data_IF_048360895518
#
_entry.id   IF_048360895518
#
_cell.length_a   1.000
_cell.length_b   1.000
_cell.length_c   1.000
_cell.angle_alpha   90.00
_cell.angle_beta   90.00
_cell.angle_gamma   90.00
#
_symmetry.space_group_name_H-M   'P 1'
#
loop_
_entity.id
_entity.type
_entity.pdbx_description
1 polymer ?
#
# COMPACT_ATOMS: atom_id res chain seq x y z
N UNK A 1 -13.54 12.46 3.74
CA UNK A 1 -12.97 12.49 2.57
C UNK A 1 -13.21 13.91 2.00
N UNK A 2 -15.02 14.04 1.61
CA UNK A 2 -15.55 14.80 1.68
C UNK A 2 -14.88 15.95 1.84
N UNK A 3 -14.57 16.49 3.42
CA UNK A 3 -14.01 17.58 3.55
C UNK A 3 -12.62 17.96 2.64
N UNK A 4 -11.97 16.52 2.60
CA UNK A 4 -10.70 16.94 1.63
C UNK A 4 -10.33 17.34 0.68
N UNK A 5 -11.88 17.01 -0.35
CA UNK A 5 -12.10 17.44 -1.66
C UNK A 5 -13.07 19.03 -1.22
N UNK A 6 -13.51 19.72 -0.52
CA UNK A 6 -13.90 20.57 -0.89
C UNK A 6 -12.78 21.62 -0.04
N UNK A 7 -11.94 21.17 0.88
CA UNK A 7 -10.23 21.69 0.32
C UNK A 7 -9.83 21.81 -0.60
N UNK A 8 -9.70 20.60 -1.32
CA UNK A 8 -8.75 20.64 -2.58
C UNK A 8 -9.57 21.57 -3.66
N UNK A 9 -11.01 21.63 -4.20
CA UNK A 9 -11.51 22.53 -4.58
C UNK A 9 -11.35 23.68 -4.57
N UNK A 10 -11.93 24.50 -3.35
CA UNK A 10 -11.27 25.46 -2.58
C UNK A 10 -9.72 26.16 -3.23
N UNK A 11 -8.81 25.60 -3.09
CA UNK A 11 -8.05 25.87 -2.87
C UNK A 11 -7.43 25.58 -4.61
N UNK A 12 -8.03 25.12 -5.47
CA UNK A 12 -7.65 24.11 -6.32
C UNK A 12 -6.19 23.46 -6.72
N UNK A 13 -6.57 23.03 -5.68
CA UNK A 13 -5.16 21.55 -5.52
C UNK A 13 -5.89 20.30 -6.47
N UNK A 14 -4.91 19.45 -7.16
CA UNK A 14 -4.98 18.51 -7.67
C UNK A 14 -4.68 16.92 -6.47
N UNK A 15 -5.04 16.08 -6.79
CA UNK A 15 -5.22 15.18 -5.61
C UNK A 15 -4.84 13.87 -6.11
N UNK A 16 -3.50 13.43 -5.73
CA UNK A 16 -3.55 12.34 -6.12
C UNK A 16 -3.71 10.95 -5.05
N UNK A 17 -4.22 10.06 -5.16
CA UNK A 17 -5.02 8.78 -4.22
C UNK A 17 -4.15 7.72 -4.62
N UNK A 18 -3.38 7.30 -3.95
CA UNK A 18 -3.13 5.67 -4.10
C UNK A 18 -3.32 4.94 -2.96
N UNK A 19 -3.79 4.00 -4.17
CA UNK A 19 -4.63 2.59 -3.67
C UNK A 19 -4.36 1.65 -4.12
N UNK A 20 -3.06 1.08 -4.10
CA UNK A 20 -2.38 0.10 -4.09
C UNK A 20 -2.76 -1.07 -3.33
N UNK A 21 -3.12 -0.62 -1.57
CA UNK A 21 -3.06 -1.52 -1.25
C UNK A 21 -4.71 -1.65 -0.57
N UNK A 22 -5.66 -1.22 -1.19
CA UNK A 22 -7.01 -0.81 -0.73
C UNK A 22 -7.89 -1.81 -0.94
N UNK A 23 -7.95 -2.58 -2.35
CA UNK A 23 -8.49 -3.74 -2.48
C UNK A 23 -8.39 -4.84 -1.49
N UNK A 24 -7.37 -5.27 -0.32
CA UNK A 24 -6.85 -5.76 0.97
C UNK A 24 -8.14 -4.95 2.05
N UNK A 25 -8.64 -4.01 2.01
CA UNK A 25 -9.48 -3.57 3.05
C UNK A 25 -10.64 -3.31 2.18
N UNK A 26 -11.93 -4.85 2.52
CA UNK A 26 -12.93 -4.56 2.15
C UNK A 26 -14.35 -3.38 2.64
N UNK A 27 -13.98 -2.91 4.11
CA UNK A 27 -14.75 -1.83 4.78
C UNK A 27 -13.88 -0.76 4.43
N UNK A 28 -13.10 -0.57 2.97
CA UNK A 28 -12.69 0.64 2.61
C UNK A 28 -13.55 1.74 2.44
N UNK A 29 -13.61 3.18 2.31
CA UNK A 29 -14.67 3.90 1.87
C UNK A 29 -14.12 4.01 0.30
N UNK A 30 -15.08 4.55 -0.72
CA UNK A 30 -14.99 4.74 -1.59
C UNK A 30 -13.93 5.52 -2.10
N UNK A 31 -13.42 5.38 -3.60
CA UNK A 31 -11.74 6.43 -3.82
C UNK A 31 -12.11 7.84 -3.83
N UNK A 32 -11.07 8.76 -3.43
CA UNK A 32 -11.48 10.41 -3.88
C UNK A 32 -12.01 10.12 -5.18
N UNK A 33 -11.30 9.70 -5.86
CA UNK A 33 -11.33 9.51 -7.44
C UNK A 33 -12.93 9.71 -7.84
N UNK A 34 -13.70 8.69 -6.75
CA UNK A 34 -15.50 8.95 -7.45
C UNK A 34 -16.10 10.08 -6.88
N UNK A 35 -15.53 10.47 -5.87
CA UNK A 35 -16.03 12.40 -5.26
C UNK A 35 -15.43 13.65 -6.04
N UNK A 36 -14.53 13.52 -6.78
CA UNK A 36 -13.54 14.27 -7.43
C UNK A 36 -12.74 14.21 -8.86
N UNK A 37 -13.76 13.21 -9.64
CA UNK A 37 -13.23 12.71 -10.51
C UNK A 37 -12.46 13.74 -11.42
N UNK A 38 -12.67 15.50 -11.63
CA UNK A 38 -12.31 16.40 -12.03
C UNK A 38 -10.98 16.40 -11.42
N UNK A 39 -10.18 16.00 -10.49
CA UNK A 39 -9.04 16.52 -9.88
C UNK A 39 -8.38 15.49 -9.11
N UNK A 40 -8.96 14.42 -9.27
CA UNK A 40 -7.94 13.47 -9.04
C UNK A 40 -7.62 12.40 -9.53
N UNK A 41 -6.35 12.15 -9.22
CA UNK A 41 -5.07 10.98 -10.18
C UNK A 41 -5.42 9.35 -9.43
N UNK A 42 -6.32 9.10 -9.31
CA UNK A 42 -6.02 7.43 -8.47
C UNK A 42 -5.10 6.36 -9.41
N UNK A 43 -4.84 5.56 -8.59
CA UNK A 43 -4.00 4.61 -8.98
C UNK A 43 -3.88 3.55 -8.45
N UNK A 44 -4.07 1.81 -9.18
CA UNK A 44 -4.21 1.25 -8.08
C UNK A 44 -3.41 -0.27 -8.82
N UNK A 45 -2.78 -1.18 -8.43
CA UNK A 45 -2.70 -2.47 -8.90
C UNK A 45 -2.85 -3.91 -8.57
N UNK A 46 -2.42 -4.63 -9.21
CA UNK A 46 -2.52 -6.32 -8.83
C UNK A 46 -0.97 -6.64 -8.12
N UNK A 47 -0.02 -5.93 -8.15
CA UNK A 47 0.95 -5.64 -7.76
C UNK A 47 1.32 -6.04 -5.88
N UNK A 48 0.34 -5.39 -5.42
CA UNK A 48 0.20 -5.69 -4.31
C UNK A 48 -0.66 -6.53 -3.57
N UNK A 49 -1.67 -6.81 -3.95
CA UNK A 49 -2.92 -7.11 -3.82
C UNK A 49 -3.34 -8.79 -4.37
N UNK A 50 -2.47 -8.68 -5.14
CA UNK A 50 -2.75 -10.55 -6.01
C UNK A 50 -0.68 -10.95 -6.18
N UNK A 51 -0.23 -10.72 -7.13
CA UNK A 51 1.40 -10.86 -7.29
C UNK A 51 2.32 -9.84 -7.81
N UNK A 52 3.09 -9.92 -6.81
CA UNK A 52 4.57 -8.51 -6.83
C UNK A 52 4.69 -8.66 -8.23
N UNK A 53 5.47 -9.90 -8.76
CA UNK A 53 6.10 -10.49 -10.63
C UNK A 53 4.89 -9.50 -11.53
N UNK A 54 3.45 -9.36 -11.56
CA UNK A 54 2.95 -9.04 -12.58
C UNK A 54 3.96 -7.36 -13.06
N UNK A 55 3.98 -6.73 -12.32
CA UNK A 55 4.46 -5.17 -12.19
C UNK A 55 3.63 -4.23 -13.18
N UNK A 56 2.37 -4.88 -12.77
CA UNK A 56 1.02 -4.00 -13.34
C UNK A 56 -0.12 -2.79 -12.78
N UNK A 57 -0.19 -1.96 -13.46
CA UNK A 57 -1.08 -1.26 -12.76
C UNK A 57 -2.17 -0.21 -13.33
N UNK A 58 -3.04 0.39 -13.02
CA UNK A 58 -4.05 1.26 -13.35
C UNK A 58 -4.14 2.69 -12.77
N UNK A 59 -4.03 3.65 -13.92
CA UNK A 59 -4.10 4.80 -13.50
C UNK A 59 -5.64 5.76 -14.31
N UNK A 60 -6.37 6.10 -13.36
CA UNK A 60 -7.07 6.93 -13.45
C UNK A 60 -7.02 8.34 -13.41
N UNK A 61 -7.29 9.63 -14.39
CA UNK A 61 -7.05 10.48 -14.15
C UNK A 61 -8.42 11.42 -14.91
N UNK A 62 -8.11 12.79 -14.47
CA UNK A 62 -8.87 13.87 -15.03
C UNK A 62 -8.60 14.18 -16.56
N UNK A 63 -9.64 14.14 -17.67
CA UNK A 63 -9.53 14.43 -18.78
C UNK A 63 -8.39 15.23 -19.39
N UNK A 64 -8.52 16.42 -19.11
CA UNK A 64 -7.44 17.47 -18.94
C UNK A 64 -5.93 17.22 -18.96
N UNK A 65 -5.89 15.80 -18.67
CA UNK A 65 -4.43 15.59 -18.46
C UNK A 65 -3.86 14.13 -19.33
N UNK A 66 -4.91 13.68 -19.56
CA UNK A 66 -4.84 12.08 -20.46
C UNK A 66 -3.98 12.06 -21.53
N UNK A 67 -3.79 13.08 -22.49
CA UNK A 67 -2.40 13.17 -23.44
C UNK A 67 -0.89 13.52 -23.01
N UNK A 68 -1.09 14.23 -21.95
CA UNK A 68 0.13 14.51 -21.39
C UNK A 68 0.84 13.44 -20.76
N UNK A 69 -0.28 12.76 -19.76
CA UNK A 69 0.15 11.64 -19.25
C UNK A 69 0.54 10.76 -20.23
N UNK A 70 -0.37 10.07 -21.35
CA UNK A 70 0.23 9.41 -22.15
C UNK A 70 1.41 9.48 -23.18
N UNK A 71 1.86 11.00 -23.05
CA UNK A 71 3.67 10.91 -23.81
C UNK A 71 4.55 11.07 -22.67
N UNK A 72 3.69 11.13 -21.35
CA UNK A 72 5.14 10.96 -20.32
C UNK A 72 5.18 10.04 -19.80
N UNK A 73 4.44 8.81 -20.24
CA UNK A 73 4.48 7.79 -19.85
C UNK A 73 5.49 6.87 -20.80
N UNK A 74 4.91 7.12 -22.04
CA UNK A 74 5.69 7.08 -23.41
C UNK A 74 7.33 7.52 -23.18
N UNK A 75 7.60 8.64 -23.00
CA UNK A 75 8.66 8.87 -23.10
C UNK A 75 9.82 7.85 -21.69
N UNK A 76 8.68 8.11 -20.83
CA UNK A 76 9.25 7.44 -19.70
C UNK A 76 9.61 6.15 -19.63
N UNK A 77 9.04 5.17 -19.51
CA UNK A 77 8.72 3.40 -19.66
C UNK A 77 8.64 3.06 -20.70
N UNK A 78 8.25 3.91 -21.98
CA UNK A 78 7.67 3.13 -23.23
C UNK A 78 6.54 2.59 -22.85
N UNK A 79 6.28 1.63 -22.38
CA UNK A 79 4.91 0.88 -22.11
C UNK A 79 4.92 0.22 -21.05
N UNK A 80 3.76 -0.15 -20.43
CA UNK A 80 3.53 -1.59 -19.60
C UNK A 80 3.88 -2.80 -20.33
N UNK A 81 4.69 -3.76 -19.59
CA UNK A 81 4.86 -5.35 -20.07
C UNK A 81 3.38 -6.01 -20.71
N UNK A 82 3.66 -5.72 -21.90
CA UNK A 82 2.05 -6.18 -22.26
C UNK A 82 1.76 -7.38 -22.65
N UNK A 83 2.95 -8.42 -22.24
CA UNK A 83 2.28 -10.02 -21.35
C UNK A 83 1.96 -9.30 -20.23
N UNK A 84 2.72 -8.64 -18.98
CA UNK A 84 1.92 -8.94 -18.22
C UNK A 84 0.50 -8.19 -17.82
N UNK A 85 0.24 -6.70 -18.65
CA UNK A 85 -0.82 -6.62 -18.85
C UNK A 85 -1.88 -7.40 -19.59
N UNK A 86 -1.84 -8.22 -20.39
CA UNK A 86 -2.19 -9.56 -21.11
C UNK A 86 -3.09 -10.49 -19.86
N UNK A 87 -1.92 -10.90 -19.30
CA UNK A 87 -2.09 -11.70 -18.42
C UNK A 87 -3.25 -10.90 -16.95
N UNK A 88 -3.27 -9.81 -16.36
CA UNK A 88 -3.64 -9.14 -15.48
C UNK A 88 -5.11 -8.96 -16.05
N UNK A 89 -5.08 -8.35 -17.28
CA UNK A 89 -6.42 -8.34 -17.96
C UNK A 89 -7.36 -9.07 -17.94
N UNK A 90 -6.70 -10.76 -18.52
CA UNK A 90 -7.23 -12.27 -18.19
C UNK A 90 -7.85 -12.45 -17.01
N UNK A 91 -6.83 -12.01 -16.10
CA UNK A 91 -7.37 -12.34 -14.72
C UNK A 91 -8.68 -12.06 -14.03
N UNK A 92 -8.81 -10.27 -14.64
CA UNK A 92 -9.59 -9.71 -14.24
C UNK A 92 -11.15 -10.57 -14.94
N UNK A 93 -10.77 -10.32 -16.36
CA UNK A 93 -12.18 -10.84 -16.87
C UNK A 93 -12.81 -12.29 -16.23
N UNK A 94 -12.26 -12.96 -16.27
CA UNK A 94 -12.18 -14.42 -15.90
C UNK A 94 -12.36 -14.67 -14.11
N UNK A 95 -12.12 -13.67 -13.26
CA UNK A 95 -12.65 -13.43 -12.16
C UNK A 95 -11.42 -14.53 -11.22
N UNK A 96 -10.11 -14.89 -12.19
CA UNK A 96 -9.34 -15.22 -11.05
C UNK A 96 -8.56 -14.05 -10.15
N UNK A 97 -8.23 -13.03 -10.48
CA UNK A 97 -7.93 -12.13 -10.02
C UNK A 97 -8.78 -11.32 -8.40
N UNK A 98 -10.30 -11.73 -8.72
CA UNK A 98 -10.94 -11.69 -7.27
C UNK A 98 -10.53 -12.55 -6.20
N UNK A 99 -10.56 -14.06 -7.30
CA UNK A 99 -9.89 -15.40 -6.35
C UNK A 99 -8.94 -15.53 -5.45
N UNK A 100 -8.12 -14.94 -6.39
CA UNK A 100 -6.23 -14.64 -5.66
C UNK A 100 -6.18 -13.33 -4.49
N UNK A 101 -7.50 -12.65 -4.80
CA UNK A 101 -7.83 -11.36 -3.36
C UNK A 101 -7.92 -12.05 -2.30
N UNK A 102 -8.95 -12.87 -2.40
CA UNK A 102 -10.07 -13.61 -1.66
C UNK A 102 -8.71 -14.26 -1.10
N UNK A 103 -8.17 -15.24 -1.74
CA UNK A 103 -7.17 -16.13 -0.82
C UNK A 103 -6.34 -15.26 -0.12
N UNK A 104 -5.84 -14.59 -0.69
CA UNK A 104 -4.51 -13.40 -0.04
C UNK A 104 -4.96 -12.50 1.18
N UNK A 105 -6.26 -12.25 1.24
CA UNK A 105 -7.22 -11.81 1.94
C UNK A 105 -7.10 -12.25 3.69
N UNK A 106 -7.49 -13.80 2.81
CA UNK A 106 -7.51 -15.17 3.99
C UNK A 106 -6.53 -15.30 4.19
N UNK A 107 -5.36 -15.34 4.09
CA UNK A 107 -3.72 -15.54 4.65
C UNK A 107 -3.35 -14.34 5.41
N UNK A 108 -3.17 -13.22 4.64
CA UNK A 108 -3.13 -11.66 5.86
C UNK A 108 -3.80 -11.71 6.87
N UNK A 109 -5.30 -12.11 7.22
CA UNK A 109 -6.09 -12.36 8.20
C UNK A 109 -5.32 -13.03 9.22
N UNK A 110 -4.98 -14.80 8.96
CA UNK A 110 -4.57 -15.25 9.74
C UNK A 110 -3.20 -15.19 10.28
N UNK A 111 -2.60 -14.28 9.70
CA UNK A 111 -1.51 -13.80 9.95
C UNK A 111 -1.04 -12.97 10.52
N UNK A 112 -2.07 -11.93 10.55
CA UNK A 112 -2.61 -10.96 11.91
C UNK A 112 -3.24 -11.20 12.84
N UNK A 113 -3.64 -12.22 13.08
CA UNK A 113 -4.70 -12.67 14.38
C UNK A 113 -2.82 -13.46 14.69
N UNK A 114 -2.32 -14.42 14.37
CA UNK A 114 -1.11 -15.08 14.48
C UNK A 114 -0.29 -13.96 15.89
N UNK A 115 0.02 -12.37 14.94
CA UNK A 115 0.67 -11.45 15.28
C UNK A 115 0.16 -11.03 16.25
N UNK A 116 -1.21 -10.49 16.74
CA UNK A 116 -1.82 -9.94 17.76
C UNK A 116 -2.00 -10.78 18.84
N UNK A 117 -1.64 -12.20 18.62
CA UNK A 117 -1.83 -13.09 19.67
C UNK A 117 -0.26 -12.87 20.19
N UNK A 118 0.76 -13.10 19.28
CA UNK A 118 2.13 -12.75 19.77
C UNK A 118 2.59 -11.65 20.33
N UNK A 119 2.16 -10.46 19.86
CA UNK A 119 2.30 -8.85 20.56
C UNK A 119 1.00 -8.61 21.53
N UNK A 120 0.39 -9.79 22.02
CA UNK A 120 -0.55 -9.31 23.20
C UNK A 120 -0.24 -8.51 24.59
N UNK A 121 -0.72 -7.74 25.03
CA UNK A 121 0.04 -6.75 25.75
C UNK A 121 1.26 -6.23 25.48
N UNK A 122 1.53 -5.75 24.28
CA UNK A 122 2.42 -4.98 23.98
C UNK A 122 1.76 -4.06 22.73
N UNK A 123 1.70 -2.82 22.73
CA UNK A 123 0.50 -1.58 21.64
C UNK A 123 1.43 -1.91 20.36
N UNK A 124 0.71 -2.18 19.75
CA UNK A 124 0.85 -2.35 18.15
C UNK A 124 -0.53 -1.90 17.03
N UNK A 125 -0.26 -1.21 15.83
CA UNK A 125 -1.24 -0.92 15.21
C UNK A 125 -1.11 -2.05 13.80
N UNK A 126 -2.24 -2.18 13.45
CA UNK A 126 -2.22 -3.30 12.48
C UNK A 126 -3.86 -3.00 11.51
N UNK A 127 -4.15 -3.43 10.48
CA UNK A 127 -5.05 -3.57 9.81
C UNK A 127 -5.42 -5.21 10.04
N UNK A 128 -7.15 -5.49 9.82
CA UNK A 128 -7.37 -7.32 9.44
C UNK A 128 -6.36 -7.61 8.45
N UNK A 129 -6.64 -7.11 7.55
CA UNK A 129 -5.78 -7.32 6.36
C UNK A 129 -4.64 -7.30 5.66
N UNK A 130 -3.82 -5.90 6.55
CA UNK A 130 -2.74 -5.41 6.59
C UNK A 130 -1.45 -6.62 6.31
N UNK A 131 -0.72 -6.09 5.50
CA UNK A 131 0.54 -6.54 5.17
C UNK A 131 1.41 -6.28 6.35
N UNK A 132 1.44 -5.67 7.27
CA UNK A 132 2.57 -4.31 7.91
C UNK A 132 2.17 -4.05 9.38
N UNK A 133 2.30 -4.66 10.02
CA UNK A 133 2.53 -3.81 11.55
C UNK A 133 3.76 -3.00 11.97
N UNK A 134 2.44 -1.87 12.54
CA UNK A 134 3.05 -0.92 13.49
C UNK A 134 3.69 -1.22 15.01
N UNK A 135 5.00 -1.07 15.16
CA UNK A 135 5.20 -1.44 16.69
C UNK A 135 6.39 -0.45 16.88
N UNK A 136 5.68 0.34 18.25
CA UNK A 136 6.14 1.25 19.13
C UNK A 136 7.41 0.41 19.72
N UNK A 137 8.38 0.96 19.92
CA UNK A 137 9.91 0.74 20.47
C UNK A 137 9.64 1.17 21.96
N UNK A 138 9.68 0.55 22.96
CA UNK A 138 10.04 0.97 24.21
C UNK A 138 11.44 1.81 24.46
N UNK A 139 10.92 3.35 25.21
CA UNK A 139 11.73 4.08 25.10
C UNK A 139 13.36 3.66 25.56
N UNK A 140 13.09 2.45 26.33
CA UNK A 140 14.56 2.03 26.86
C UNK A 140 16.00 2.12 25.51
N UNK A 141 15.04 1.60 24.48
CA UNK A 141 15.62 1.40 23.18
C UNK A 141 16.12 2.86 22.40
N UNK A 142 17.16 2.70 21.76
CA UNK A 142 16.64 3.77 20.33
C UNK A 142 16.40 2.78 18.99
N UNK A 143 16.06 3.66 18.32
CA UNK A 143 15.69 2.63 16.92
C UNK A 143 16.36 1.67 16.43
N UNK A 144 18.10 2.18 16.54
CA UNK A 144 19.19 1.55 15.70
C UNK A 144 19.47 0.34 16.06
N UNK A 145 19.46 0.58 17.59
CA UNK A 145 20.01 -0.82 18.58
C UNK A 145 18.67 -1.72 18.56
N UNK A 146 17.55 -1.61 18.65
CA UNK A 146 16.27 -2.31 17.94
C UNK A 146 16.47 -2.87 16.83
N UNK A 147 16.92 -2.16 15.89
CA UNK A 147 16.76 -2.93 14.40
C UNK A 147 17.96 -3.82 14.39
N UNK A 148 19.38 -3.23 14.77
CA UNK A 148 20.19 -4.28 14.69
C UNK A 148 20.13 -5.78 15.72
N UNK A 149 19.69 -5.48 17.07
CA UNK A 149 19.20 -6.67 18.02
C UNK A 149 18.32 -7.46 17.36
N UNK A 150 17.05 -7.10 16.42
CA UNK A 150 16.60 -7.62 16.00
C UNK A 150 17.11 -8.65 14.55
N UNK A 151 17.84 -8.02 13.78
CA UNK A 151 18.82 -8.70 12.87
C UNK A 151 19.83 -9.47 13.16
N UNK A 152 20.52 -9.35 14.67
CA UNK A 152 21.10 -10.21 14.88
C UNK A 152 20.42 -12.04 15.45
N UNK A 153 18.76 -11.64 15.50
CA UNK A 153 18.09 -12.75 16.24
C UNK A 153 17.02 -12.53 14.73
N UNK A 154 17.86 -12.80 13.48
CA UNK A 154 17.52 -13.39 12.24
C UNK A 154 16.34 -12.79 11.73
N UNK A 155 15.71 -11.41 12.75
CA UNK A 155 14.61 -10.80 12.25
C UNK A 155 14.91 -9.51 11.66
N UNK A 156 14.35 -9.40 10.31
CA UNK A 156 14.29 -8.05 9.75
C UNK A 156 13.33 -7.05 9.56
N UNK A 157 13.48 -5.84 10.13
CA UNK A 157 12.30 -5.13 10.39
C UNK A 157 12.54 -3.61 9.90
N UNK A 158 11.92 -2.85 8.97
CA UNK A 158 12.06 -1.11 8.82
C UNK A 158 12.16 -0.52 9.81
N UNK A 159 13.36 0.22 9.98
CA UNK A 159 13.06 1.29 10.72
C UNK A 159 12.11 2.63 10.62
N UNK A 160 11.37 3.57 11.68
CA UNK A 160 10.70 3.70 11.60
C UNK A 160 11.55 5.51 10.72
N UNK A 161 12.43 5.94 10.89
CA UNK A 161 13.17 6.72 10.56
C UNK A 161 13.01 6.73 8.97
N UNK A 162 12.87 5.19 8.28
CA UNK A 162 12.63 5.60 6.65
C UNK A 162 11.63 5.97 6.04
N UNK A 163 10.39 6.36 7.28
CA UNK A 163 9.03 7.03 6.94
C UNK A 163 9.22 8.22 7.47
N UNK A 164 9.91 8.66 7.84
CA UNK A 164 9.67 10.19 8.30
C UNK A 164 10.03 11.51 7.47
N UNK A 165 9.45 11.88 7.45
CA UNK A 165 9.49 13.17 6.00
C UNK A 165 10.97 13.92 6.84
N UNK A 166 11.13 14.53 7.45
CA UNK A 166 12.56 14.96 8.46
C UNK A 166 13.26 13.99 9.42
N UNK A 167 14.41 14.26 9.54
CA UNK A 167 15.09 14.27 10.71
C UNK A 167 14.25 14.99 12.08
N UNK A 168 13.54 15.82 11.84
CA UNK A 168 13.51 16.15 13.20
C UNK A 168 11.69 15.52 14.10
N UNK A 169 11.36 14.55 12.71
CA UNK A 169 10.12 13.62 13.34
C UNK A 169 10.40 12.34 13.36
N UNK A 170 11.20 12.28 14.74
CA UNK A 170 11.66 10.74 15.50
C UNK A 170 10.41 10.18 15.87
N UNK A 171 9.71 8.99 15.00
CA UNK A 171 8.77 8.39 15.41
C UNK A 171 9.69 6.95 15.93
N UNK A 172 9.42 6.57 17.41
CA UNK A 172 9.99 5.51 17.61
C UNK A 172 9.37 4.15 17.52
N UNK A 173 9.05 3.73 16.71
CA UNK A 173 8.65 2.45 15.89
C UNK A 173 9.29 1.66 14.98
N UNK A 174 9.00 0.35 14.92
CA UNK A 174 9.61 -0.54 13.69
C UNK A 174 8.20 -1.04 12.79
N UNK A 175 8.55 -1.08 11.62
CA UNK A 175 7.16 -1.80 10.68
C UNK A 175 7.90 -3.20 10.75
N UNK A 176 7.03 -3.82 10.68
CA UNK A 176 7.25 -5.85 10.26
C UNK A 176 6.34 -5.88 9.35
N UNK A 177 6.72 -6.86 8.55
CA UNK A 177 6.10 -7.05 6.73
C UNK A 177 5.49 -8.37 7.58
N UNK A 178 4.30 -8.68 7.57
CA UNK A 178 3.01 -9.94 7.61
C UNK A 178 3.23 -10.32 5.92
N UNK A 179 3.55 -9.82 5.02
CA UNK A 179 3.34 -9.99 3.39
C UNK A 179 4.90 -11.22 3.13
N UNK A 180 5.75 -11.42 3.97
CA UNK A 180 6.76 -11.85 3.23
C UNK A 180 6.57 -13.41 3.34
N UNK A 181 7.24 -14.60 2.79
CA UNK A 181 6.84 -16.24 2.40
C UNK A 181 6.89 -16.40 3.79
N UNK A 182 6.42 -17.36 4.12
CA UNK A 182 6.25 -18.27 5.43
C UNK A 182 7.54 -19.53 4.76
N UNK A 183 8.63 -19.83 5.36
CA UNK A 183 8.94 -21.00 5.07
C UNK A 183 8.20 -22.02 5.47
#
# INVERSE_FOLDING_TARGET
RADLVDVARRHDVLIIENDAWGPLQPDRPDPIAQLAPERTFYFTSLTKCIMPGLRFGFLTMPEAFESAAANRHLVTNWMATALMAEIGCRWIEDGTAERLLKWQMGALGKRNQVAAKILSGIPFQSSPNGMHVWLPIPGTWTEDAFVAHARLNGVAVAPGSAFAMSDAVRTQGVRICLGAETS
#
